data_IF_596288654502
#
_entry.id   IF_596288654502
#
_cell.length_a   1.000
_cell.length_b   1.000
_cell.length_c   1.000
_cell.angle_alpha   90.00
_cell.angle_beta   90.00
_cell.angle_gamma   90.00
#
_symmetry.space_group_name_H-M   'P 1'
#
loop_
_entity.id
_entity.type
_entity.pdbx_description
1 polymer ?
#
# COMPACT_ATOMS: atom_id res chain seq x y z
N UNK A 1 -33.92 -10.22 19.03
CA UNK A 1 -32.47 -9.83 19.93
C UNK A 1 -31.31 -10.69 18.86
N UNK A 2 -32.02 -11.71 18.30
CA UNK A 2 -30.72 -12.55 17.17
C UNK A 2 -30.17 -12.11 15.98
N UNK A 3 -30.33 -11.18 15.30
CA UNK A 3 -30.29 -10.51 13.95
C UNK A 3 -29.32 -9.06 14.30
N UNK A 4 -29.20 -8.62 15.49
CA UNK A 4 -28.44 -7.74 15.26
C UNK A 4 -27.31 -8.29 15.97
N UNK A 5 -27.07 -9.23 16.94
CA UNK A 5 -25.74 -10.10 17.25
C UNK A 5 -25.05 -10.41 15.97
N UNK A 6 -25.56 -11.49 15.17
CA UNK A 6 -25.00 -11.87 13.91
C UNK A 6 -23.97 -10.71 13.00
N UNK A 7 -24.97 -9.33 12.88
CA UNK A 7 -24.22 -8.49 12.29
C UNK A 7 -23.20 -8.14 12.65
N UNK A 8 -22.95 -7.75 14.06
CA UNK A 8 -22.21 -7.34 14.60
C UNK A 8 -20.88 -8.58 14.72
N UNK A 9 -20.99 -9.57 15.04
CA UNK A 9 -20.15 -10.49 15.08
C UNK A 9 -19.00 -10.48 13.76
N UNK A 10 -20.12 -10.60 12.27
CA UNK A 10 -19.63 -10.56 11.41
C UNK A 10 -19.20 -9.37 10.71
N UNK A 11 -19.39 -8.55 11.46
CA UNK A 11 -18.37 -6.86 10.82
C UNK A 11 -16.89 -6.47 11.67
N UNK A 12 -16.63 -7.47 12.88
CA UNK A 12 -15.92 -7.63 13.90
C UNK A 12 -14.73 -8.63 13.25
N UNK A 13 -15.10 -9.67 12.88
CA UNK A 13 -14.60 -10.74 11.92
C UNK A 13 -13.99 -10.06 10.90
N UNK A 14 -14.44 -9.28 9.95
CA UNK A 14 -14.37 -8.74 8.25
C UNK A 14 -12.82 -7.81 8.95
N UNK A 15 -13.15 -7.00 10.05
CA UNK A 15 -12.19 -6.16 10.69
C UNK A 15 -10.69 -7.29 10.50
N UNK A 16 -11.21 -7.42 11.84
CA UNK A 16 -9.86 -9.04 12.31
C UNK A 16 -9.64 -9.76 10.90
N UNK A 17 -10.09 -10.16 9.84
CA UNK A 17 -9.32 -10.80 9.05
C UNK A 17 -8.90 -9.77 7.71
N UNK A 18 -9.26 -8.87 7.56
CA UNK A 18 -9.29 -8.44 6.12
C UNK A 18 -7.75 -6.95 6.41
N UNK A 19 -8.31 -6.47 7.91
CA UNK A 19 -6.77 -5.54 7.65
C UNK A 19 -5.48 -6.30 7.93
N UNK A 20 -5.27 -7.37 8.87
CA UNK A 20 -4.24 -7.84 8.68
C UNK A 20 -4.14 -8.63 7.43
N UNK A 21 -4.99 -9.15 6.27
CA UNK A 21 -4.43 -9.35 5.36
C UNK A 21 -4.43 -8.13 4.22
N UNK A 22 -4.58 -7.06 4.19
CA UNK A 22 -4.57 -5.61 3.65
C UNK A 22 -2.83 -5.69 4.06
N UNK A 23 -1.92 -5.61 5.26
CA UNK A 23 -1.10 -5.38 5.68
C UNK A 23 -0.35 -6.46 5.08
N UNK A 24 -0.51 -7.89 5.24
CA UNK A 24 -0.32 -8.91 4.22
C UNK A 24 0.16 -8.74 2.67
N UNK A 25 -0.89 -8.02 2.12
CA UNK A 25 -0.76 -7.81 0.58
C UNK A 25 -0.32 -7.00 0.19
N UNK A 26 0.07 -5.89 1.18
CA UNK A 26 0.61 -4.62 1.23
C UNK A 26 2.62 -5.25 0.78
N UNK A 27 2.65 -5.80 1.90
CA UNK A 27 3.79 -6.80 1.96
C UNK A 27 4.22 -7.44 0.95
N UNK A 28 3.27 -8.20 0.11
CA UNK A 28 3.08 -8.71 -0.81
C UNK A 28 3.33 -8.38 -2.36
N UNK A 29 3.32 -6.92 -2.21
CA UNK A 29 2.90 -6.31 -3.53
C UNK A 29 4.75 -5.38 -3.41
N UNK A 30 5.20 -5.09 -2.59
CA UNK A 30 6.54 -5.25 -2.66
C UNK A 30 7.38 -6.18 -2.97
N UNK A 31 7.16 -7.23 -2.87
CA UNK A 31 7.89 -8.45 -2.90
C UNK A 31 7.62 -9.15 -4.08
N UNK A 32 6.66 -8.82 -4.90
CA UNK A 32 6.54 -9.28 -5.97
C UNK A 32 7.19 -8.07 -7.10
N UNK A 33 7.02 -6.67 -7.18
CA UNK A 33 7.63 -5.33 -7.59
C UNK A 33 9.22 -6.38 -7.91
N UNK A 34 9.50 -6.20 -6.35
CA UNK A 34 11.36 -6.59 -6.53
C UNK A 34 11.48 -7.70 -7.43
N UNK A 35 10.94 -9.10 -7.01
CA UNK A 35 10.94 -10.52 -7.71
C UNK A 35 10.88 -9.95 -8.93
N UNK A 36 9.79 -9.24 -9.54
CA UNK A 36 9.68 -9.34 -11.13
C UNK A 36 10.54 -8.41 -11.67
N UNK A 37 10.94 -7.22 -10.94
CA UNK A 37 12.15 -6.63 -11.37
C UNK A 37 13.49 -6.71 -11.30
N UNK A 38 13.66 -7.31 -10.50
CA UNK A 38 15.25 -8.27 -10.15
C UNK A 38 15.07 -9.38 -11.17
N UNK A 39 13.84 -10.14 -12.01
CA UNK A 39 13.91 -11.05 -13.45
C UNK A 39 14.48 -10.20 -14.42
N UNK A 40 13.36 -8.97 -14.36
CA UNK A 40 13.66 -8.43 -15.86
C UNK A 40 14.84 -7.81 -15.81
N UNK A 41 15.85 -7.04 -15.11
CA UNK A 41 16.39 -6.42 -15.07
C UNK A 41 17.58 -7.62 -15.11
N UNK A 42 17.80 -8.51 -14.88
CA UNK A 42 18.78 -9.52 -14.78
C UNK A 42 18.65 -10.27 -15.95
N UNK A 43 17.71 -10.05 -16.92
CA UNK A 43 17.74 -10.37 -18.47
C UNK A 43 18.47 -9.08 -19.02
N UNK A 44 18.03 -8.06 -18.96
CA UNK A 44 19.17 -7.25 -19.70
C UNK A 44 19.91 -6.33 -18.99
N UNK A 45 20.47 -7.33 -18.43
CA UNK A 45 22.19 -7.59 -17.67
C UNK A 45 22.54 -5.89 -16.68
N UNK A 46 20.95 -5.12 -16.46
CA UNK A 46 21.36 -4.12 -15.99
C UNK A 46 21.78 -4.55 -14.21
N UNK A 47 22.80 -3.95 -13.46
CA UNK A 47 23.10 -3.59 -12.34
C UNK A 47 22.08 -2.94 -11.05
N UNK A 48 21.51 -4.44 -11.22
CA UNK A 48 20.78 -4.13 -9.29
C UNK A 48 20.94 -3.17 -8.48
N UNK A 49 22.39 -3.07 -8.22
CA UNK A 49 22.69 -1.79 -7.63
C UNK A 49 23.01 -0.31 -7.71
N UNK A 50 22.41 -0.10 -9.39
CA UNK A 50 22.71 0.68 -10.02
C UNK A 50 21.53 1.64 -9.22
N UNK A 51 21.46 3.37 -9.33
CA UNK A 51 21.07 4.49 -9.21
C UNK A 51 19.64 3.70 -9.81
N UNK A 52 19.34 3.95 -11.22
CA UNK A 52 18.25 3.46 -12.22
C UNK A 52 17.56 2.41 -11.35
N UNK A 53 18.29 1.00 -10.86
CA UNK A 53 17.80 0.13 -10.38
C UNK A 53 16.66 0.58 -8.84
N UNK A 54 17.50 1.00 -7.94
CA UNK A 54 17.27 1.69 -7.04
C UNK A 54 16.09 2.15 -6.93
N UNK A 55 16.19 3.32 -8.21
CA UNK A 55 14.85 4.45 -8.28
C UNK A 55 13.46 3.67 -8.53
N UNK A 56 14.03 2.25 -9.32
CA UNK A 56 13.02 1.39 -10.23
C UNK A 56 12.21 0.36 -8.72
N UNK A 57 12.73 -0.02 -8.40
CA UNK A 57 12.66 -0.77 -6.49
C UNK A 57 11.77 -0.06 -5.73
N UNK A 58 12.12 1.38 -5.57
CA UNK A 58 12.21 2.36 -4.39
C UNK A 58 10.70 2.43 -5.15
N UNK A 59 10.83 3.19 -5.92
CA UNK A 59 9.01 3.60 -6.55
C UNK A 59 7.84 2.89 -6.45
N UNK A 60 8.48 1.94 -7.54
CA UNK A 60 7.62 0.68 -8.08
C UNK A 60 7.10 0.01 -6.83
N UNK A 61 8.32 -0.33 -5.43
CA UNK A 61 7.48 -1.19 -4.37
C UNK A 61 6.87 -0.15 -3.05
N UNK A 62 7.46 0.81 -3.23
CA UNK A 62 6.45 1.50 -2.36
C UNK A 62 5.06 2.06 -2.59
N UNK A 63 4.97 2.28 -4.05
CA UNK A 63 3.52 2.46 -4.78
C UNK A 63 2.92 1.16 -4.46
N UNK A 64 3.51 -0.08 -5.18
CA UNK A 64 2.69 -1.67 -5.12
C UNK A 64 1.99 -1.87 -3.48
N UNK A 65 2.93 -1.31 -2.68
CA UNK A 65 2.25 -1.47 -1.40
C UNK A 65 1.24 -0.96 -0.70
N UNK A 66 1.02 0.77 -1.18
CA UNK A 66 -0.15 1.68 -0.96
C UNK A 66 -0.83 1.18 -2.15
N UNK A 67 -0.73 0.88 -2.94
CA UNK A 67 -2.14 0.42 -3.49
C UNK A 67 -2.57 -0.60 -3.41
N UNK A 68 -1.68 -1.77 -3.18
CA UNK A 68 -2.28 -3.07 -2.31
C UNK A 68 -2.88 -2.72 -0.99
N UNK A 69 -2.43 -2.12 -0.08
CA UNK A 69 -3.41 -1.91 1.26
C UNK A 69 -4.48 -0.90 0.70
N UNK A 70 -4.26 0.17 0.12
CA UNK A 70 -6.05 0.30 0.12
C UNK A 70 -6.79 -0.63 -0.62
N UNK A 71 -6.56 -1.11 -1.64
CA UNK A 71 -7.37 -1.69 -2.75
C UNK A 71 -7.83 -3.09 -1.88
N UNK A 72 -6.75 -3.93 -0.71
CA UNK A 72 -7.41 -5.07 -0.13
C UNK A 72 -8.04 -4.47 0.98
N UNK A 73 -7.38 -3.56 1.53
CA UNK A 73 -8.37 -2.95 3.16
C UNK A 73 -9.83 -2.56 2.59
N UNK A 74 -10.11 -1.80 1.26
CA UNK A 74 -11.27 -1.36 0.94
C UNK A 74 -12.31 -2.38 1.07
N UNK A 75 -11.94 -3.44 0.88
CA UNK A 75 -13.00 -4.76 1.06
C UNK A 75 -13.39 -5.34 2.70
N UNK A 76 -12.59 -4.95 3.85
CA UNK A 76 -13.41 -4.87 4.45
C UNK A 76 -15.04 -4.65 5.00
N UNK A 77 -15.14 -3.65 4.33
CA UNK A 77 -16.52 -2.55 3.72
C UNK A 77 -17.20 -2.87 2.76
N UNK A 78 -17.60 -4.09 2.33
CA UNK A 78 -18.40 -3.74 0.61
C UNK A 78 -19.20 -2.46 0.22
N UNK A 79 -20.19 -2.69 1.01
CA UNK A 79 -21.04 -1.27 0.74
C UNK A 79 -20.89 0.37 1.46
N UNK A 80 -19.70 0.25 1.66
CA UNK A 80 -18.82 1.12 1.68
C UNK A 80 -17.37 1.60 1.47
N UNK A 81 -17.05 0.92 0.39
CA UNK A 81 -15.73 0.27 -0.25
C UNK A 81 -14.64 2.03 -0.24
N UNK A 82 -15.62 2.81 -1.61
CA UNK A 82 -14.99 4.32 -1.59
C UNK A 82 -14.96 4.97 0.00
N UNK A 83 -15.29 5.00 1.05
CA UNK A 83 -15.41 5.39 2.14
C UNK A 83 -14.10 4.91 2.85
N UNK A 84 -14.07 3.94 3.01
CA UNK A 84 -12.74 2.85 3.32
C UNK A 84 -11.91 3.05 2.64
N UNK A 85 -11.23 2.60 1.35
CA UNK A 85 -10.40 3.54 0.62
C UNK A 85 -10.02 4.57 1.26
N UNK A 86 -10.42 6.11 1.10
CA UNK A 86 -10.08 6.97 1.78
C UNK A 86 -9.64 7.29 3.32
N UNK A 87 -10.51 6.61 4.11
CA UNK A 87 -9.77 6.39 5.48
C UNK A 87 -8.94 5.60 5.52
N UNK A 88 -8.19 4.21 4.43
CA UNK A 88 -6.64 3.94 5.02
C UNK A 88 -6.28 4.26 4.12
N UNK A 89 -6.36 5.35 2.94
CA UNK A 89 -5.75 5.92 2.18
C UNK A 89 -5.10 6.86 3.61
N UNK A 90 -5.80 7.54 4.45
CA UNK A 90 -5.66 8.61 5.60
C UNK A 90 -4.47 8.04 6.68
N UNK A 91 -5.03 6.57 6.69
CA UNK A 91 -3.88 5.81 7.78
C UNK A 91 -2.63 5.24 7.21
N UNK A 92 -2.53 5.11 5.98
CA UNK A 92 -1.35 5.30 4.90
C UNK A 92 -0.47 6.16 4.89
N UNK A 93 -1.48 7.63 4.46
CA UNK A 93 -0.42 8.84 5.06
C UNK A 93 0.34 8.75 5.94
N UNK A 94 -0.43 8.73 7.02
CA UNK A 94 -0.05 8.93 8.58
C UNK A 94 1.41 8.01 8.58
N UNK A 95 0.95 6.49 8.09
CA UNK A 95 1.94 5.48 8.37
C UNK A 95 3.11 6.08 7.52
N UNK A 96 3.38 6.27 6.12
CA UNK A 96 4.16 6.80 5.60
C UNK A 96 5.01 8.59 6.00
N UNK A 97 4.60 9.15 6.73
CA UNK A 97 4.98 9.82 7.17
C UNK A 97 5.80 9.57 8.80
N UNK A 98 5.72 8.45 9.67
CA UNK A 98 6.09 7.56 10.40
C UNK A 98 7.40 6.68 9.78
N UNK A 99 7.22 6.23 8.81
CA UNK A 99 8.87 5.55 8.07
C UNK A 99 9.57 6.45 7.18
N UNK A 100 9.22 7.65 7.08
CA UNK A 100 10.13 9.21 6.56
C UNK A 100 10.54 9.44 7.82
N UNK A 101 9.96 9.61 9.04
CA UNK A 101 10.94 9.67 10.17
C UNK A 101 12.07 8.89 10.34
N UNK A 102 11.47 7.74 10.71
CA UNK A 102 12.33 6.38 10.77
C UNK A 102 13.76 6.67 9.98
N UNK A 103 13.16 6.79 8.67
CA UNK A 103 13.88 6.93 7.64
C UNK A 103 15.22 7.35 8.06
N UNK A 104 14.82 9.60 8.39
CA UNK A 104 15.28 10.20 8.38
C UNK A 104 16.38 9.82 9.85
N UNK A 105 15.92 9.21 10.26
CA UNK A 105 16.93 8.62 11.79
C UNK A 105 17.75 7.72 11.79
N UNK A 106 17.84 6.88 10.56
CA UNK A 106 18.67 5.94 10.26
C UNK A 106 19.62 5.97 9.29
N UNK A 107 19.16 7.49 8.95
CA UNK A 107 20.11 8.11 7.44
C UNK A 107 19.86 7.07 6.32
N UNK A 108 19.32 6.63 6.33
CA UNK A 108 18.80 5.41 5.02
C UNK A 108 17.97 6.51 3.64
N UNK A 109 19.28 6.90 3.24
CA UNK A 109 18.43 7.67 1.64
C UNK A 109 17.73 6.87 0.55
N UNK A 110 17.22 6.00 0.22
CA UNK A 110 16.23 5.02 -0.33
C UNK A 110 15.24 4.94 0.39
N UNK A 111 15.18 4.34 1.95
CA UNK A 111 13.62 4.43 2.93
C UNK A 111 13.17 5.83 2.77
N UNK A 112 13.99 7.20 2.66
CA UNK A 112 13.27 8.20 2.98
C UNK A 112 12.85 8.24 1.62
N UNK A 113 13.17 8.10 0.62
CA UNK A 113 12.71 8.26 -1.13
C UNK A 113 11.72 7.94 -0.95
N UNK A 114 11.30 6.62 -1.02
CA UNK A 114 10.62 5.35 -0.72
C UNK A 114 9.51 5.78 0.01
N UNK A 115 9.27 6.26 0.99
CA UNK A 115 8.16 6.90 1.78
C UNK A 115 7.86 8.24 1.34
N UNK A 116 8.20 9.09 0.66
CA UNK A 116 7.91 10.18 0.15
C UNK A 116 7.47 9.71 -1.17
N UNK A 117 7.69 8.73 -2.08
CA UNK A 117 6.99 8.27 -3.45
C UNK A 117 5.79 7.76 -2.88
N UNK A 118 5.57 6.91 -1.57
CA UNK A 118 4.56 6.34 -1.12
C UNK A 118 3.63 7.14 -0.63
N UNK A 119 3.78 8.63 -0.35
CA UNK A 119 3.01 9.70 -0.19
C UNK A 119 2.44 10.51 -1.56
N UNK A 120 3.32 10.46 -2.16
CA UNK A 120 2.69 10.76 -3.69
C UNK A 120 1.89 9.85 -4.36
N UNK A 121 1.93 8.78 -3.95
CA UNK A 121 0.89 7.33 -4.59
C UNK A 121 -0.37 7.66 -3.65
N UNK A 122 -0.16 7.89 -3.04
CA UNK A 122 -1.39 7.70 -2.19
C UNK A 122 -2.61 8.88 -2.17
N UNK A 123 -1.78 10.07 -2.05
CA UNK A 123 -2.53 11.25 -2.54
C UNK A 123 -3.36 11.12 -4.20
N UNK A 124 -3.05 10.71 -5.26
CA UNK A 124 -2.94 10.71 -6.34
C UNK A 124 -4.03 9.51 -6.64
N UNK A 125 -3.40 8.42 -5.42
CA UNK A 125 -4.40 7.27 -5.69
C UNK A 125 -6.14 7.77 -4.97
N UNK A 126 -6.10 8.64 -4.00
CA UNK A 126 -7.78 8.88 -3.23
C UNK A 126 -7.95 10.08 -4.01
N UNK A 127 -7.41 10.89 -5.16
CA UNK A 127 -7.70 11.63 -6.26
C UNK A 127 -8.55 10.62 -7.28
N UNK A 128 -7.88 9.78 -7.82
CA UNK A 128 -8.60 8.85 -8.67
C UNK A 128 -9.62 8.18 -8.23
N UNK A 129 -9.89 7.59 -7.51
CA UNK A 129 -11.15 7.42 -6.35
C UNK A 129 -12.05 7.99 -6.18
N UNK A 130 -12.18 9.39 -6.14
CA UNK A 130 -12.73 10.38 -6.13
C UNK A 130 -13.53 10.71 -7.12
N UNK A 131 -12.06 11.04 -8.51
CA UNK A 131 -12.93 10.59 -10.07
C UNK A 131 -13.63 9.32 -10.25
N UNK A 132 -14.15 8.85 -9.61
CA UNK A 132 -14.12 7.05 -10.26
C UNK A 132 -13.64 6.68 -11.16
N UNK A 133 -12.50 6.85 -11.27
CA UNK A 133 -11.70 6.68 -12.66
C UNK A 133 -11.08 4.90 -12.02
N UNK A 134 -11.01 4.87 -10.92
CA UNK A 134 -10.34 3.86 -9.90
C UNK A 134 -11.61 2.34 -9.72
N UNK A 135 -12.17 1.67 -9.76
CA UNK A 135 -13.13 0.89 -9.22
C UNK A 135 -12.77 0.18 -8.23
N UNK A 136 -12.81 0.25 -6.98
CA UNK A 136 -12.49 0.00 -5.74
C UNK A 136 -12.94 -1.19 -5.63
#
# INVERSE_FOLDING_TARGET
MEKTDKNRVSIILRWVVFLPCAATASLLGWYLVNILGRFGLYFVRFDMKSFISQLYFNTAGHAAMAIAFVYVGSKIAPYHNKAMAYILSGIWFLFSGFTLFTGIMVKNGWAIFGSIWSFIVIVVLAFFIYQNEIDI
#
